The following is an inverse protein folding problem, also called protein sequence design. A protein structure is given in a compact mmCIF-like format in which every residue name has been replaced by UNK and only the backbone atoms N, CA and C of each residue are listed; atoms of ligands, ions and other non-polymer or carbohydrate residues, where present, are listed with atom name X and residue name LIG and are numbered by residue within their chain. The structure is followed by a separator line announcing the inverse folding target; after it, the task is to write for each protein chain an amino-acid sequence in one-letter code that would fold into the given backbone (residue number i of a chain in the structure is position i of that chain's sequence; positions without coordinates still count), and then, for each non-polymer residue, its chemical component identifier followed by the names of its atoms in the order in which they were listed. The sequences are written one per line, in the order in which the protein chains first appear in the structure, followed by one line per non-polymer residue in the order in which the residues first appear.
data_IF_952150013316
#
_entry.id   IF_952150013316
#
_cell.length_a   1.000
_cell.length_b   1.000
_cell.length_c   1.000
_cell.angle_alpha   90.00
_cell.angle_beta   90.00
_cell.angle_gamma   90.00
#
_symmetry.space_group_name_H-M   'P 1'
#
loop_
_entity.id
_entity.type
_entity.pdbx_description
1 polymer ?
#
# COMPACT_ATOMS: atom_id res chain seq x y z
N UNK A 1 2.67 9.49 -5.19
CA UNK A 1 3.24 10.08 -6.31
C UNK A 1 3.92 11.72 -6.02
N UNK A 2 2.73 13.15 -5.50
CA UNK A 2 2.97 13.73 -5.28
C UNK A 2 4.32 14.48 -3.83
N UNK A 3 3.98 13.10 -2.69
CA UNK A 3 4.94 13.71 -1.97
C UNK A 3 6.27 13.11 -2.41
N UNK A 4 6.82 12.00 -2.97
CA UNK A 4 7.79 11.67 -3.53
C UNK A 4 8.54 12.57 -4.52
N UNK A 5 7.83 13.14 -5.90
CA UNK A 5 8.45 14.13 -6.26
C UNK A 5 8.74 15.53 -5.70
N UNK A 6 8.28 15.54 -4.31
CA UNK A 6 8.09 16.74 -3.63
C UNK A 6 10.03 16.69 -2.83
N UNK A 7 10.14 15.32 -2.39
CA UNK A 7 11.53 15.34 -1.68
C UNK A 7 12.45 14.98 -2.83
N UNK A 8 12.39 14.49 -4.17
CA UNK A 8 13.42 14.24 -5.35
C UNK A 8 13.63 16.08 -5.76
N UNK A 9 12.49 16.68 -6.08
CA UNK A 9 12.69 18.15 -6.16
C UNK A 9 13.53 19.33 -5.02
N UNK A 10 13.43 18.41 -3.99
CA UNK A 10 14.66 19.27 -2.58
C UNK A 10 15.97 18.50 -2.51
N UNK A 11 15.49 17.29 -3.17
CA UNK A 11 17.37 16.50 -3.42
C UNK A 11 17.96 17.17 -4.71
N UNK A 12 17.46 17.51 -5.53
CA UNK A 12 17.71 18.20 -6.83
C UNK A 12 18.71 19.88 -6.23
N UNK A 13 17.48 20.53 -5.40
CA UNK A 13 17.84 21.71 -5.43
C UNK A 13 19.15 21.58 -4.30
N UNK A 14 19.28 20.79 -3.22
CA UNK A 14 20.64 20.47 -2.40
C UNK A 14 21.71 20.53 -3.18
N UNK A 15 22.03 19.63 -4.25
CA UNK A 15 22.86 19.18 -5.11
C UNK A 15 23.40 20.37 -6.21
N UNK A 16 22.37 21.12 -6.63
CA UNK A 16 22.55 22.09 -7.60
C UNK A 16 23.52 23.24 -6.62
N UNK A 17 22.81 23.62 -5.30
CA UNK A 17 24.06 24.51 -4.74
C UNK A 17 25.40 24.28 -4.22
N UNK A 18 25.25 22.49 -3.61
CA UNK A 18 26.47 22.26 -3.92
C UNK A 18 27.34 22.12 -5.09
N UNK A 19 27.15 22.02 -6.58
CA UNK A 19 27.61 22.23 -7.55
C UNK A 19 27.69 23.59 -7.52
N UNK A 20 27.05 24.84 -7.20
CA UNK A 20 27.21 25.95 -7.54
C UNK A 20 28.53 26.74 -6.89
N UNK A 21 28.25 25.96 -5.63
CA UNK A 21 29.75 25.97 -4.43
C UNK A 21 30.73 25.56 -4.60
N UNK A 22 31.04 24.49 -5.41
CA UNK A 22 31.96 23.57 -6.01
C UNK A 22 32.70 24.53 -6.92
N UNK A 23 32.05 25.12 -7.98
CA UNK A 23 32.20 25.63 -9.27
C UNK A 23 33.38 27.14 -9.04
N UNK A 24 32.89 27.65 -7.79
CA UNK A 24 33.66 28.52 -6.98
C UNK A 24 34.79 28.82 -6.35
N UNK A 25 35.02 27.45 -6.03
CA UNK A 25 36.60 26.87 -5.88
C UNK A 25 37.19 26.64 -6.99
N UNK A 26 37.28 26.31 -7.99
CA UNK A 26 38.08 26.45 -9.00
C UNK A 26 38.65 27.72 -9.58
N UNK A 27 37.74 28.84 -9.15
CA UNK A 27 38.36 29.90 -9.02
C UNK A 27 39.83 30.79 -8.27
N UNK A 28 39.50 29.67 -7.11
CA UNK A 28 40.64 30.11 -6.23
C UNK A 28 42.34 29.45 -6.26
N UNK A 29 43.30 30.15 -5.99
CA UNK A 29 44.44 29.79 -5.57
C UNK A 29 44.99 28.38 -5.08
N UNK A 30 45.97 27.30 -6.04
CA UNK A 30 46.32 26.34 -5.05
C UNK A 30 45.88 25.77 -3.37
N UNK A 31 46.49 26.98 -3.35
CA UNK A 31 46.77 26.46 -1.70
C UNK A 31 45.51 26.56 -0.77
N UNK A 32 44.65 27.42 -1.43
CA UNK A 32 43.19 27.56 -0.62
C UNK A 32 42.18 26.44 -0.97
N UNK A 33 42.45 25.96 -2.59
CA UNK A 33 41.50 24.54 -3.54
C UNK A 33 42.01 23.67 -2.25
N UNK A 34 42.98 23.29 -1.59
CA UNK A 34 44.01 21.58 -0.78
C UNK A 34 43.11 22.03 0.55
N UNK A 35 43.01 23.64 0.89
CA UNK A 35 42.34 23.47 2.47
C UNK A 35 40.65 23.62 2.14
N UNK A 36 40.09 24.12 1.28
CA UNK A 36 39.02 23.69 1.03
C UNK A 36 38.76 22.31 0.86
N UNK A 37 39.10 21.44 -0.04
CA UNK A 37 38.72 20.22 -0.36
C UNK A 37 38.53 19.43 0.93
N UNK A 38 38.81 19.48 2.17
CA UNK A 38 38.11 18.83 3.39
C UNK A 38 36.74 19.58 3.25
N UNK A 39 36.28 20.39 3.29
CA UNK A 39 35.15 21.22 3.35
C UNK A 39 33.70 20.71 2.98
N UNK A 40 33.81 19.67 1.79
CA UNK A 40 32.62 19.27 1.44
C UNK A 40 32.42 17.52 1.40
N UNK A 41 33.48 16.65 1.65
CA UNK A 41 33.43 15.19 1.40
C UNK A 41 32.25 14.85 2.33
N UNK A 42 32.36 15.76 3.58
CA UNK A 42 31.47 15.28 4.85
C UNK A 42 30.00 14.87 4.31
N UNK A 43 29.74 16.31 3.60
CA UNK A 43 28.36 16.68 3.37
C UNK A 43 28.52 15.92 2.09
N UNK A 44 28.86 15.94 1.08
CA UNK A 44 28.71 14.83 0.38
C UNK A 44 28.43 13.58 0.44
N UNK A 45 29.24 12.99 1.18
CA UNK A 45 28.59 11.51 1.90
C UNK A 45 27.37 11.50 2.77
N UNK A 46 26.69 12.97 3.65
CA UNK A 46 25.42 13.20 4.08
C UNK A 46 24.59 12.96 2.77
N UNK A 47 24.93 13.69 2.24
CA UNK A 47 23.56 13.65 0.90
C UNK A 47 23.56 12.34 0.37
N UNK A 48 24.90 11.18 -0.09
CA UNK A 48 24.77 9.71 -0.54
C UNK A 48 24.12 9.33 0.58
N UNK A 49 24.57 9.19 1.70
CA UNK A 49 23.75 8.47 2.67
C UNK A 49 22.12 8.60 2.66
N UNK A 50 21.78 10.06 2.63
CA UNK A 50 20.38 10.62 2.70
C UNK A 50 19.70 10.03 1.49
N UNK A 51 20.83 9.66 0.32
CA UNK A 51 20.13 9.33 -1.03
C UNK A 51 19.77 7.96 -0.94
N UNK A 52 20.56 6.67 -0.37
CA UNK A 52 20.34 5.55 -0.25
C UNK A 52 19.21 5.24 0.87
N UNK A 53 18.98 5.96 1.72
CA UNK A 53 18.06 6.18 3.13
C UNK A 53 16.55 6.07 2.13
N UNK A 54 16.17 7.49 1.37
CA UNK A 54 15.15 7.67 0.40
C UNK A 54 15.14 6.38 -0.47
N UNK A 55 15.98 5.73 -1.38
CA UNK A 55 15.91 4.75 -2.30
C UNK A 55 15.48 3.67 -1.54
N UNK A 56 15.88 3.37 -0.47
CA UNK A 56 15.81 2.22 0.40
C UNK A 56 14.04 2.21 0.47
N UNK A 57 13.72 3.45 1.16
CA UNK A 57 12.28 3.54 1.59
C UNK A 57 11.41 3.72 0.37
N UNK A 58 11.80 4.48 -0.41
CA UNK A 58 11.00 4.00 -2.02
C UNK A 58 10.68 2.67 -2.13
N UNK A 59 11.69 1.81 -2.54
CA UNK A 59 11.99 0.14 -2.85
C UNK A 59 11.17 -0.60 -1.95
N UNK A 60 10.74 -0.09 -0.57
CA UNK A 60 10.28 -1.04 0.40
C UNK A 60 9.15 -0.59 0.34
N UNK A 61 8.62 0.69 -0.05
CA UNK A 61 7.52 0.90 -0.40
C UNK A 61 6.49 0.56 -1.98
N UNK A 62 7.44 0.30 -2.81
CA UNK A 62 7.21 -0.24 -4.24
C UNK A 62 7.09 -1.76 -3.66
N UNK A 63 7.89 -2.52 -3.68
CA UNK A 63 8.12 -3.77 -3.23
C UNK A 63 6.26 -3.96 -2.24
N UNK A 64 6.59 -3.58 -1.19
CA UNK A 64 5.05 -3.44 -0.74
C UNK A 64 4.04 -3.66 -1.14
N UNK A 65 3.69 -2.50 -1.83
CA UNK A 65 2.71 -2.52 -3.44
C UNK A 65 2.34 -3.76 -4.02
N UNK A 66 3.62 -4.01 -4.70
CA UNK A 66 3.77 -5.12 -5.74
C UNK A 66 3.63 -6.79 -5.30
N UNK A 67 3.43 -7.05 -3.84
CA UNK A 67 3.45 -8.09 -3.09
C UNK A 67 2.09 -8.32 -1.56
N UNK A 68 1.76 -6.87 -2.06
CA UNK A 68 -0.08 -6.54 -0.85
C UNK A 68 -0.96 -7.79 -1.98
N UNK A 69 -1.22 -8.46 -0.63
CA UNK A 69 -3.08 -8.89 -1.50
C UNK A 69 -3.55 -8.02 -2.03
N UNK A 70 -4.00 -8.05 -3.22
CA UNK A 70 -5.11 -7.07 -4.06
C UNK A 70 -6.23 -7.73 -3.36
N UNK A 71 -7.46 -6.07 -2.77
CA UNK A 71 -8.36 -6.54 -2.16
C UNK A 71 -9.23 -6.28 -3.14
N UNK A 72 -10.21 -7.23 -2.97
CA UNK A 72 -11.57 -6.62 -3.92
C UNK A 72 -12.71 -7.04 -3.01
N UNK A 73 -13.10 -5.45 -3.19
CA UNK A 73 -14.38 -5.04 -2.52
C UNK A 73 -15.92 -5.31 -3.47
N UNK A 74 -16.69 -5.79 -2.85
CA UNK A 74 -18.09 -5.81 -3.30
C UNK A 74 -19.49 -5.91 -2.59
N UNK A 75 -20.43 -6.62 -2.57
CA UNK A 75 -21.42 -6.69 -1.90
C UNK A 75 -22.04 -8.17 -1.68
N UNK A 76 -22.53 -8.41 -0.23
CA UNK A 76 -22.80 -10.15 -0.04
C UNK A 76 -23.84 -10.43 -1.06
N UNK A 77 -24.27 -11.50 -1.87
CA UNK A 77 -25.65 -11.70 -2.69
C UNK A 77 -25.99 -13.11 -2.40
N UNK A 78 -26.83 -13.48 -2.36
CA UNK A 78 -27.61 -15.00 -1.86
C UNK A 78 -28.17 -15.41 -3.29
N UNK A 79 -27.07 -16.21 -4.24
CA UNK A 79 -27.27 -17.03 -5.17
C UNK A 79 -28.67 -18.12 -4.88
N UNK A 80 -29.58 -18.02 -5.27
CA UNK A 80 -30.56 -19.10 -4.93
C UNK A 80 -31.19 -20.09 -5.61
N UNK A 81 -29.93 -20.25 -6.94
CA UNK A 81 -29.83 -21.32 -7.95
C UNK A 81 -28.83 -22.69 -6.71
N UNK A 82 -27.56 -21.79 -6.31
CA UNK A 82 -26.81 -22.93 -6.10
C UNK A 82 -26.48 -22.65 -4.33
N UNK A 83 -27.80 -22.22 -3.94
CA UNK A 83 -27.55 -22.23 -2.46
C UNK A 83 -26.32 -21.28 -1.73
N UNK A 84 -25.82 -20.16 -2.22
CA UNK A 84 -24.76 -19.74 -1.74
C UNK A 84 -24.85 -18.31 -1.15
N UNK A 85 -24.10 -17.89 -0.77
CA UNK A 85 -23.80 -16.53 -0.63
C UNK A 85 -22.56 -15.97 -1.74
N UNK A 86 -22.21 -15.07 -2.85
CA UNK A 86 -21.34 -14.69 -3.36
C UNK A 86 -21.03 -13.28 -3.25
N UNK A 87 -19.91 -12.85 -3.35
CA UNK A 87 -19.70 -11.56 -3.34
C UNK A 87 -20.05 -10.79 -5.14
N UNK A 88 -20.27 -9.84 -5.38
CA UNK A 88 -20.35 -9.25 -5.95
C UNK A 88 -19.81 -8.11 -6.33
N UNK A 89 -19.24 -7.49 -7.48
CA UNK A 89 -18.24 -6.07 -7.56
C UNK A 89 -18.49 -5.70 -8.48
N UNK A 90 -18.27 -4.05 -8.92
CA UNK A 90 -18.57 -3.25 -9.31
C UNK A 90 -18.86 -3.24 -10.81
N UNK A 91 -17.67 -4.43 -10.71
CA UNK A 91 -17.44 -4.76 -12.06
C UNK A 91 -18.34 -6.50 -13.05
N UNK A 92 -19.01 -6.32 -11.57
CA UNK A 92 -20.02 -7.51 -12.07
C UNK A 92 -19.36 -8.59 -11.75
N UNK A 93 -17.89 -9.07 -11.68
CA UNK A 93 -17.42 -10.31 -11.43
C UNK A 93 -18.13 -11.03 -10.01
N UNK A 94 -18.33 -12.05 -10.04
CA UNK A 94 -18.79 -13.04 -8.74
C UNK A 94 -17.67 -14.48 -8.47
N UNK A 95 -17.81 -13.89 -7.20
CA UNK A 95 -17.11 -15.22 -6.38
C UNK A 95 -18.14 -16.14 -5.27
N UNK A 96 -18.04 -17.25 -5.52
CA UNK A 96 -18.95 -18.43 -4.54
C UNK A 96 -18.09 -18.12 -3.49
N UNK A 97 -18.44 -17.93 -1.95
CA UNK A 97 -18.30 -17.99 -0.93
C UNK A 97 -18.70 -19.53 -0.53
N UNK A 98 -17.29 -20.46 -0.15
CA UNK A 98 -17.77 -21.42 0.94
C UNK A 98 -17.46 -21.69 2.21
N UNK A 99 -17.59 -22.91 2.88
CA UNK A 99 -17.80 -22.43 3.80
C UNK A 99 -16.27 -22.56 4.78
N UNK A 100 -16.27 -21.43 5.64
CA UNK A 100 -14.49 -20.87 5.97
C UNK A 100 -13.93 -19.88 5.26
N UNK A 101 -14.37 -19.67 4.27
CA UNK A 101 -13.50 -18.59 3.39
C UNK A 101 -13.76 -17.22 4.43
N UNK A 102 -12.25 -16.54 4.66
CA UNK A 102 -12.35 -15.23 5.42
C UNK A 102 -12.77 -13.99 4.50
N UNK A 103 -12.99 -13.25 5.19
CA UNK A 103 -13.64 -12.05 4.36
C UNK A 103 -13.56 -10.58 5.94
N UNK A 104 -13.36 -9.32 4.98
CA UNK A 104 -13.56 -8.14 5.66
C UNK A 104 -14.96 -7.73 5.65
N UNK A 105 -15.82 -7.68 6.92
CA UNK A 105 -17.09 -6.54 6.30
C UNK A 105 -17.31 -5.29 7.66
N UNK A 106 -17.80 -4.53 6.18
CA UNK A 106 -18.09 -2.96 6.32
C UNK A 106 -19.19 -3.05 7.67
N UNK A 107 -18.32 -2.84 9.02
CA UNK A 107 -19.37 -2.20 10.11
C UNK A 107 -19.01 -1.00 10.84
N UNK A 108 -19.98 0.14 10.65
CA UNK A 108 -19.92 1.12 11.31
C UNK A 108 -18.73 2.25 10.61
N UNK A 109 -18.47 1.81 9.56
CA UNK A 109 -17.26 2.78 8.40
C UNK A 109 -15.98 2.09 8.89
N UNK A 110 -16.08 0.67 9.76
CA UNK A 110 -14.75 0.16 10.10
C UNK A 110 -15.02 -1.13 9.53
N UNK A 111 -13.79 -1.85 8.80
CA UNK A 111 -13.24 -3.52 8.13
C UNK A 111 -13.43 -4.33 9.33
N UNK A 112 -14.16 -5.04 9.38
CA UNK A 112 -14.08 -5.86 10.55
C UNK A 112 -13.48 -7.60 9.91
N UNK A 113 -12.32 -7.78 10.30
CA UNK A 113 -12.33 -9.41 10.19
C UNK A 113 -13.33 -10.78 10.74
N UNK A 114 -13.69 -11.32 9.44
CA UNK A 114 -14.96 -12.61 10.27
C UNK A 114 -14.37 -13.58 9.12
N UNK A 115 -15.21 -14.96 9.21
CA UNK A 115 -15.24 -15.99 8.32
C UNK A 115 -16.92 -16.38 8.05
N UNK A 116 -16.85 -16.72 6.84
CA UNK A 116 -18.61 -17.18 6.55
C UNK A 116 -18.48 -18.06 6.43
N UNK A 117 -19.51 -19.08 7.30
CA UNK A 117 -20.03 -20.17 8.22
C UNK A 117 -21.50 -20.65 7.55
N UNK A 118 -21.87 -21.68 7.63
CA UNK A 118 -23.25 -22.82 7.26
C UNK A 118 -23.25 -23.26 8.20
N UNK A 119 -24.74 -23.54 9.18
CA UNK A 119 -24.78 -24.31 10.27
C UNK A 119 -25.73 -25.31 9.91
N UNK A 120 -25.90 -26.40 10.49
CA UNK A 120 -26.16 -27.49 10.62
C UNK A 120 -27.76 -27.80 9.44
N UNK A 121 -28.54 -26.71 9.54
CA UNK A 121 -29.96 -26.34 8.96
C UNK A 121 -29.38 -25.43 7.86
N UNK A 122 -28.34 -25.35 7.14
CA UNK A 122 -28.60 -24.69 6.14
C UNK A 122 -28.10 -23.28 5.77
N UNK A 123 -28.22 -22.55 7.27
CA UNK A 123 -28.32 -20.56 7.16
C UNK A 123 -26.71 -20.45 7.39
N UNK A 124 -26.24 -19.30 6.51
CA UNK A 124 -25.28 -18.69 6.26
C UNK A 124 -25.47 -17.75 7.45
N UNK A 125 -23.71 -17.59 7.68
CA UNK A 125 -23.65 -16.32 9.01
C UNK A 125 -22.20 -16.07 9.29
N UNK A 126 -21.71 -15.60 9.63
CA UNK A 126 -20.69 -14.41 10.00
C UNK A 126 -20.40 -14.54 11.18
N UNK A 127 -18.97 -15.34 11.50
CA UNK A 127 -18.77 -15.47 12.72
C UNK A 127 -18.31 -13.95 13.50
N UNK A 128 -18.66 -13.88 14.99
CA UNK A 128 -18.33 -12.46 15.69
C UNK A 128 -19.08 -11.33 15.03
N UNK A 129 -20.18 -11.42 14.00
CA UNK A 129 -20.77 -10.04 13.25
C UNK A 129 -22.02 -10.31 13.97
N UNK A 130 -22.53 -11.50 14.22
CA UNK A 130 -23.83 -11.57 15.10
C UNK A 130 -24.97 -11.44 13.73
N UNK A 131 -24.91 -11.34 12.43
CA UNK A 131 -25.45 -11.48 11.48
C UNK A 131 -25.38 -12.61 10.87
N UNK A 132 -27.06 -13.25 10.15
CA UNK A 132 -27.65 -14.47 9.64
C UNK A 132 -28.30 -14.25 8.71
N UNK A 133 -28.33 -15.61 7.45
CA UNK A 133 -29.03 -15.48 6.66
C UNK A 133 -29.59 -14.04 5.57
N UNK A 134 -30.46 -14.11 5.58
CA UNK A 134 -31.04 -12.68 5.11
C UNK A 134 -30.55 -11.34 5.63
N UNK A 135 -29.96 -10.99 6.78
CA UNK A 135 -28.84 -10.02 6.74
C UNK A 135 -27.74 -10.04 6.66
N UNK A 136 -27.16 -10.89 5.83
CA UNK A 136 -26.16 -10.99 4.91
C UNK A 136 -26.30 -10.22 3.68
N UNK A 137 -27.65 -10.06 3.17
CA UNK A 137 -27.51 -9.72 2.09
C UNK A 137 -27.33 -7.89 1.71
N UNK A 138 -26.57 -7.46 1.17
CA UNK A 138 -25.72 -6.30 0.74
C UNK A 138 -25.13 -5.73 1.38
N UNK A 139 -24.83 -6.66 2.39
CA UNK A 139 -23.80 -6.22 2.91
C UNK A 139 -22.20 -6.00 2.28
N UNK A 140 -21.66 -4.59 2.61
CA UNK A 140 -20.47 -4.53 2.20
C UNK A 140 -19.04 -5.52 2.42
N UNK A 141 -18.39 -6.36 1.48
CA UNK A 141 -17.24 -7.12 1.86
C UNK A 141 -16.17 -6.82 1.04
N UNK A 142 -14.90 -7.22 1.86
CA UNK A 142 -13.43 -7.20 0.89
C UNK A 142 -12.83 -8.11 1.25
N UNK A 143 -12.51 -9.29 -0.15
CA UNK A 143 -11.51 -10.30 0.34
C UNK A 143 -10.54 -9.88 -0.38
N UNK A 144 -9.01 -11.00 0.48
CA UNK A 144 -7.83 -10.85 -0.40
C UNK A 144 -8.17 -11.92 -1.92
N UNK A 145 -7.95 -11.41 -3.40
CA UNK A 145 -7.76 -11.68 -4.14
C UNK A 145 -6.77 -12.57 -4.39
N UNK A 146 -6.42 -13.26 -4.81
CA UNK A 146 -5.92 -14.73 -5.40
C UNK A 146 -5.27 -13.91 -7.01
N UNK A 147 -3.84 -13.57 -6.80
CA UNK A 147 -3.31 -13.72 -8.40
C UNK A 147 -3.78 -14.70 -9.35
N UNK A 148 -5.04 -14.82 -10.26
CA UNK A 148 -5.06 -15.58 -11.39
C UNK A 148 -3.90 -15.74 -12.08
#
# INVERSE_FOLDING_TARGET
MQKIQNELNRAYKHIEIALDELSEIKGLPPALQEDMVHFDIGKLLELINWIDIVINDLRQKEYKEIISPKVIEGNLFYNAQNKRYRLLTSDLHEKDFHRGNHLQVLINDEWVDTRIEINAKGKWYLIGIGKSGSELEGLRVRVEGDEN
#
